data_IF_316897882539
#
_entry.id   IF_316897882539
#
_cell.length_a   1.000
_cell.length_b   1.000
_cell.length_c   1.000
_cell.angle_alpha   90.00
_cell.angle_beta   90.00
_cell.angle_gamma   90.00
#
_symmetry.space_group_name_H-M   'P 1'
#
loop_
_entity.id
_entity.type
_entity.pdbx_description
1 polymer ?
#
# COMPACT_ATOMS: atom_id res chain seq x y z
N UNK A 1 -23.79 32.65 22.09
CA UNK A 1 -23.10 31.49 22.45
C UNK A 1 -24.47 30.62 21.92
N UNK A 2 -23.56 30.15 21.05
CA UNK A 2 -24.71 28.78 20.43
C UNK A 2 -24.26 27.53 21.31
N UNK A 3 -24.64 27.52 22.62
CA UNK A 3 -24.69 25.75 23.20
C UNK A 3 -25.48 25.08 22.57
N UNK A 4 -24.83 23.71 21.73
CA UNK A 4 -25.00 22.47 21.46
C UNK A 4 -25.06 21.73 22.69
N UNK A 5 -26.25 20.74 22.37
CA UNK A 5 -26.79 19.89 23.83
C UNK A 5 -26.06 18.43 23.60
N UNK A 6 -25.57 18.36 24.38
CA UNK A 6 -25.20 16.54 24.34
C UNK A 6 -25.70 15.65 23.09
N UNK A 7 -27.04 16.30 23.12
CA UNK A 7 -27.75 15.25 21.44
C UNK A 7 -27.72 15.65 20.32
N UNK A 8 -27.26 16.79 20.17
CA UNK A 8 -27.02 17.41 18.49
C UNK A 8 -25.77 17.09 18.43
N UNK A 9 -24.85 17.03 19.49
CA UNK A 9 -23.11 16.90 19.21
C UNK A 9 -22.89 15.21 18.62
N UNK A 10 -23.90 14.02 19.58
CA UNK A 10 -23.71 12.79 19.61
C UNK A 10 -23.63 12.03 18.18
N UNK A 11 -24.08 12.91 16.86
CA UNK A 11 -24.56 11.79 15.81
C UNK A 11 -22.86 12.48 15.01
N UNK A 12 -22.49 13.89 15.15
CA UNK A 12 -21.26 14.38 14.63
C UNK A 12 -19.69 13.75 15.15
N UNK A 13 -20.17 13.68 16.32
CA UNK A 13 -19.00 12.41 17.15
C UNK A 13 -18.81 11.31 16.57
N UNK A 14 -20.07 10.50 16.14
CA UNK A 14 -20.12 9.28 15.76
C UNK A 14 -19.19 9.32 13.98
N UNK A 15 -20.00 10.31 13.46
CA UNK A 15 -19.34 10.46 12.05
C UNK A 15 -17.88 10.97 11.73
N UNK A 16 -16.92 11.59 13.18
CA UNK A 16 -16.26 11.80 13.10
C UNK A 16 -15.24 10.75 13.31
N UNK A 17 -15.07 9.83 14.68
CA UNK A 17 -15.10 8.74 14.42
C UNK A 17 -14.76 7.47 13.09
N UNK A 18 -15.99 7.05 12.30
CA UNK A 18 -16.03 6.62 11.56
C UNK A 18 -14.84 7.21 10.15
N UNK A 19 -14.85 8.61 10.02
CA UNK A 19 -13.88 9.63 9.15
C UNK A 19 -12.53 8.71 9.18
N UNK A 20 -12.55 9.31 10.58
CA UNK A 20 -11.09 8.65 10.83
C UNK A 20 -10.61 7.54 10.85
N UNK A 21 -11.44 6.56 11.15
CA UNK A 21 -11.18 4.94 10.95
C UNK A 21 -11.16 4.43 9.37
N UNK A 22 -11.65 5.80 8.84
CA UNK A 22 -11.48 5.71 6.71
C UNK A 22 -10.16 5.86 6.77
N UNK A 23 -10.17 7.13 7.12
CA UNK A 23 -8.77 8.05 6.63
C UNK A 23 -7.67 6.70 7.30
N UNK A 24 -7.17 6.12 8.58
CA UNK A 24 -6.45 5.69 9.11
C UNK A 24 -6.56 3.89 8.20
N UNK A 25 -7.35 3.49 7.44
CA UNK A 25 -7.49 2.09 6.48
C UNK A 25 -6.73 2.91 5.26
N UNK A 26 -7.56 3.83 4.85
CA UNK A 26 -6.50 4.36 3.85
C UNK A 26 -5.33 5.11 3.53
N UNK A 27 -4.76 5.22 5.01
CA UNK A 27 -3.10 5.55 5.07
C UNK A 27 -2.37 3.95 5.10
N UNK A 28 -3.33 3.13 5.80
CA UNK A 28 -2.72 1.73 5.63
C UNK A 28 -2.44 0.81 4.49
N UNK A 29 -3.34 1.34 3.78
CA UNK A 29 -3.45 0.87 2.38
C UNK A 29 -2.32 1.50 1.46
N UNK A 30 -2.32 2.45 1.56
CA UNK A 30 -1.28 3.20 1.26
C UNK A 30 -0.08 3.26 1.34
N UNK A 31 0.16 2.92 2.90
CA UNK A 31 1.30 2.42 3.10
C UNK A 31 1.95 0.78 2.79
N UNK A 32 1.12 0.06 1.81
CA UNK A 32 1.66 -0.71 1.85
C UNK A 32 1.93 -0.86 -0.30
N UNK A 33 1.07 0.23 -0.31
CA UNK A 33 2.00 0.57 -2.01
C UNK A 33 3.51 1.08 -1.72
N UNK A 34 4.90 0.26 -2.62
CA UNK A 34 6.01 0.82 -2.26
C UNK A 34 6.62 1.13 -4.02
N UNK A 35 7.57 2.46 -4.14
CA UNK A 35 7.89 2.43 -5.27
C UNK A 35 9.27 2.21 -6.27
N UNK A 36 9.49 1.84 -7.61
CA UNK A 36 9.91 0.78 -7.70
C UNK A 36 10.90 0.16 -7.15
N UNK A 37 12.23 1.53 -6.53
CA UNK A 37 13.35 1.07 -5.76
C UNK A 37 13.55 0.36 -4.65
N UNK A 38 12.26 0.79 -3.77
CA UNK A 38 12.24 0.17 -2.34
C UNK A 38 11.24 -1.85 -2.73
N UNK A 39 10.77 -1.61 -4.37
CA UNK A 39 10.15 -3.14 -4.64
C UNK A 39 11.04 -4.09 -5.05
N UNK A 40 12.24 -3.71 -5.35
CA UNK A 40 13.72 -3.59 -6.09
C UNK A 40 14.11 -4.49 -4.32
N UNK A 41 14.27 -3.64 -3.84
CA UNK A 41 14.97 -3.80 -2.44
C UNK A 41 14.24 -5.04 -1.51
N UNK A 42 12.94 -5.01 -1.64
CA UNK A 42 12.07 -6.00 -0.73
C UNK A 42 12.24 -7.42 -1.66
N UNK A 43 11.80 -7.41 -2.73
CA UNK A 43 11.99 -8.54 -3.80
C UNK A 43 12.90 -9.52 -4.17
N UNK A 44 14.62 -8.25 -4.00
CA UNK A 44 16.08 -8.52 -3.99
C UNK A 44 16.10 -8.68 -5.80
N UNK A 45 15.30 -8.12 -6.42
CA UNK A 45 15.32 -8.25 -8.14
C UNK A 45 15.38 -6.83 -8.94
N UNK A 46 16.51 -7.00 -9.90
CA UNK A 46 16.71 -6.09 -10.38
C UNK A 46 15.40 -5.35 -11.15
N UNK A 47 15.64 -3.77 -11.56
CA UNK A 47 15.00 -2.79 -12.56
C UNK A 47 14.47 -3.97 -13.53
N UNK A 48 15.12 -4.37 -14.62
CA UNK A 48 15.38 -4.82 -15.71
C UNK A 48 14.34 -6.06 -15.64
N UNK A 49 14.42 -7.21 -14.14
CA UNK A 49 13.35 -8.11 -13.87
C UNK A 49 12.12 -8.04 -14.25
N UNK A 50 11.81 -6.74 -13.46
CA UNK A 50 10.60 -5.43 -13.10
C UNK A 50 10.13 -5.77 -14.51
N UNK A 51 10.33 -4.90 -15.38
CA UNK A 51 10.36 -4.48 -16.87
C UNK A 51 9.98 -5.72 -17.59
N UNK A 52 10.92 -6.77 -17.64
CA UNK A 52 10.54 -7.98 -18.45
C UNK A 52 9.78 -8.48 -18.03
N UNK A 53 9.34 -9.16 -17.17
CA UNK A 53 7.95 -9.72 -16.38
C UNK A 53 6.90 -9.12 -16.22
N UNK A 54 6.60 -7.45 -16.33
CA UNK A 54 5.15 -6.58 -16.30
C UNK A 54 5.32 -6.88 -18.31
N UNK A 55 6.02 -6.54 -18.93
CA UNK A 55 6.07 -6.36 -20.34
C UNK A 55 5.67 -7.61 -20.52
N UNK A 56 5.91 -9.03 -20.24
CA UNK A 56 5.07 -10.40 -20.56
C UNK A 56 3.75 -10.44 -19.89
N UNK A 57 3.26 -9.58 -18.96
CA UNK A 57 2.47 -10.08 -18.22
C UNK A 57 2.34 -11.14 -16.75
N UNK A 58 4.51 -11.65 -16.48
CA UNK A 58 4.02 -12.63 -15.81
C UNK A 58 4.78 -12.14 -14.42
N UNK A 59 4.58 -10.96 -13.93
CA UNK A 59 5.01 -10.14 -12.85
C UNK A 59 3.81 -11.10 -11.85
N UNK A 60 4.91 -11.62 -10.45
CA UNK A 60 4.25 -12.16 -9.12
C UNK A 60 3.88 -11.03 -8.33
N UNK A 61 4.07 -9.71 -8.73
CA UNK A 61 4.14 -8.80 -8.15
C UNK A 61 2.59 -8.09 -8.48
N UNK A 62 1.79 -7.53 -7.53
CA UNK A 62 0.34 -6.93 -7.86
C UNK A 62 1.40 -5.03 -8.40
N UNK A 63 0.68 -4.61 -8.93
CA UNK A 63 1.06 -3.23 -9.51
C UNK A 63 -0.68 -2.89 -9.29
N UNK A 64 -0.06 -1.22 -8.80
CA UNK A 64 -1.88 -0.58 -8.31
C UNK A 64 -1.54 0.18 -10.00
N UNK A 65 -2.96 0.30 -10.76
CA UNK A 65 -3.32 0.43 -11.63
C UNK A 65 -2.99 1.88 -12.13
N UNK A 66 -2.58 2.21 -13.20
CA UNK A 66 -2.23 3.47 -13.04
C UNK A 66 -3.63 4.37 -13.72
N UNK A 67 -3.78 5.35 -12.93
CA UNK A 67 -5.06 6.17 -12.76
C UNK A 67 -4.55 7.23 -13.62
N UNK A 68 -5.58 8.04 -14.10
CA UNK A 68 -5.01 9.53 -14.99
C UNK A 68 -4.74 10.13 -14.14
N UNK A 69 -3.01 10.47 -14.30
CA UNK A 69 -2.35 11.71 -13.45
C UNK A 69 -1.37 11.04 -12.43
N UNK A 70 -1.62 9.40 -12.20
CA UNK A 70 0.05 9.06 -11.42
C UNK A 70 0.48 8.59 -12.11
N UNK A 71 2.38 9.01 -12.54
CA UNK A 71 3.28 8.79 -13.40
C UNK A 71 3.73 7.84 -12.59
N UNK A 72 3.66 7.37 -11.36
CA UNK A 72 4.59 6.55 -10.37
C UNK A 72 4.04 5.25 -10.36
N UNK A 73 4.59 4.24 -11.26
CA UNK A 73 4.38 2.97 -11.04
C UNK A 73 4.82 2.22 -9.13
N UNK A 74 3.40 1.32 -8.93
CA UNK A 74 3.60 1.35 -7.31
C UNK A 74 3.48 -0.34 -7.18
N UNK A 75 4.07 -0.95 -6.61
CA UNK A 75 4.33 -2.28 -6.24
C UNK A 75 3.54 -2.46 -4.49
N UNK A 76 3.25 -3.87 -4.39
CA UNK A 76 2.54 -4.08 -3.02
C UNK A 76 3.78 -4.37 -2.54
N UNK A 77 4.28 -3.68 -1.64
CA UNK A 77 5.17 -4.09 -0.16
C UNK A 77 4.90 -5.67 -0.11
N UNK A 78 3.31 -6.23 0.35
CA UNK A 78 3.16 -7.38 0.65
C UNK A 78 3.78 -8.52 -0.47
N UNK A 79 3.57 -8.69 -1.33
CA UNK A 79 3.73 -9.35 -2.45
C UNK A 79 5.57 -9.51 -2.92
N UNK A 80 5.89 -8.10 -2.67
CA UNK A 80 7.31 -7.97 -2.94
C UNK A 80 8.20 -8.76 -1.54
N UNK A 81 7.83 -8.47 -0.22
CA UNK A 81 8.67 -9.34 0.30
C UNK A 81 7.52 -10.97 0.76
N UNK A 82 6.84 -11.16 0.30
CA UNK A 82 6.70 -12.40 -0.04
C UNK A 82 7.58 -13.43 -0.80
N UNK A 83 7.44 -12.78 -2.25
CA UNK A 83 8.22 -13.12 -3.37
C UNK A 83 9.89 -13.03 -2.90
N UNK A 84 10.34 -11.79 -2.03
CA UNK A 84 11.65 -11.84 -1.24
C UNK A 84 12.07 -13.15 -0.80
N UNK A 85 11.12 -13.36 0.42
CA UNK A 85 11.34 -14.45 1.29
C UNK A 85 11.06 -15.88 0.46
N UNK A 86 10.30 -16.34 -0.33
CA UNK A 86 10.38 -17.33 -1.23
C UNK A 86 11.21 -17.87 -1.85
N UNK A 87 11.91 -16.41 -2.65
CA UNK A 87 13.49 -16.53 -3.01
C UNK A 87 14.85 -16.38 -2.43
N UNK A 88 14.62 -16.50 -0.93
CA UNK A 88 15.69 -16.20 -0.21
C UNK A 88 16.63 -15.24 -0.35
N UNK A 89 16.09 -14.07 -0.89
CA UNK A 89 16.73 -12.86 -1.15
C UNK A 89 16.49 -11.63 0.37
N UNK A 90 15.34 -12.04 1.31
CA UNK A 90 15.49 -11.56 2.47
C UNK A 90 15.21 -12.59 3.30
N UNK A 91 15.52 -11.96 4.52
CA UNK A 91 15.65 -12.96 5.85
C UNK A 91 14.01 -14.27 5.82
N UNK A 92 14.04 -14.81 6.54
CA UNK A 92 12.61 -15.20 6.92
C UNK A 92 12.13 -14.41 7.96
N UNK A 93 10.69 -14.48 7.96
CA UNK A 93 9.90 -13.30 9.27
C UNK A 93 10.39 -14.21 10.46
N UNK A 94 10.98 -13.41 11.53
CA UNK A 94 10.98 -13.11 13.06
C UNK A 94 12.57 -13.57 13.62
N UNK A 95 13.78 -13.15 12.41
CA UNK A 95 14.88 -13.71 12.99
C UNK A 95 15.31 -11.82 13.60
#
# INVERSE_FOLDING_TARGET
>A
MEVYTKQELAPWLERIERLSQQVQELQQAQLDWVPLPEAMRLSGRSRAWFYLRRDRGTLPITMLPREAGNRRTMYSRTDCVAYGRENRTLPPAGL
#
